data_IF_942338204573
#
_entry.id   IF_942338204573
#
_cell.length_a   1.000
_cell.length_b   1.000
_cell.length_c   1.000
_cell.angle_alpha   90.00
_cell.angle_beta   90.00
_cell.angle_gamma   90.00
#
_symmetry.space_group_name_H-M   'P 1'
#
loop_
_entity.id
_entity.type
_entity.pdbx_description
1 polymer ?
#
# COMPACT_ATOMS: atom_id res chain seq x y z
N UNK A 1 -5.47 -0.71 -26.77
CA UNK A 1 -5.06 -0.91 -25.69
C UNK A 1 -6.21 -1.49 -24.39
N UNK A 2 -5.56 -2.54 -23.65
CA UNK A 2 -6.87 -2.95 -23.03
C UNK A 2 -6.89 -1.88 -21.98
N UNK A 3 -8.54 -1.67 -21.66
CA UNK A 3 -8.96 -1.13 -20.26
C UNK A 3 -8.35 -0.73 -19.34
N UNK A 4 -7.93 -2.58 -18.88
CA UNK A 4 -7.21 -2.84 -17.86
C UNK A 4 -5.83 -2.08 -17.32
N UNK A 5 -4.55 -2.26 -18.85
CA UNK A 5 -3.66 -1.70 -18.18
C UNK A 5 -3.38 0.31 -18.29
N UNK A 6 -4.37 1.01 -18.73
CA UNK A 6 -4.93 1.70 -18.62
C UNK A 6 -4.83 2.29 -17.21
N UNK A 7 -6.41 1.36 -16.73
CA UNK A 7 -6.64 1.82 -15.68
C UNK A 7 -5.03 1.41 -14.46
N UNK A 8 -4.49 0.53 -14.85
CA UNK A 8 -3.34 0.21 -13.99
C UNK A 8 -2.57 1.27 -14.02
N UNK A 9 -1.94 1.64 -14.62
CA UNK A 9 -1.01 2.66 -15.10
C UNK A 9 -1.73 4.63 -14.46
N UNK A 10 -3.39 4.34 -14.85
CA UNK A 10 -3.85 5.38 -13.87
C UNK A 10 -3.59 5.13 -12.70
N UNK A 11 -4.40 4.15 -11.94
CA UNK A 11 -3.73 3.54 -10.66
C UNK A 11 -2.35 4.42 -9.88
N UNK A 12 -1.48 3.96 -10.59
CA UNK A 12 -0.28 4.27 -10.54
C UNK A 12 0.43 5.25 -10.24
N UNK A 13 0.13 6.17 -11.20
CA UNK A 13 0.01 7.66 -11.17
C UNK A 13 -0.07 8.47 -10.53
N UNK A 14 -1.89 8.15 -10.18
CA UNK A 14 -2.49 8.53 -8.75
C UNK A 14 -1.67 8.40 -7.36
N UNK A 15 -0.99 7.35 -7.06
CA UNK A 15 -0.59 6.59 -5.81
C UNK A 15 0.56 8.12 -6.01
N UNK A 16 1.54 7.60 -6.85
CA UNK A 16 2.58 8.65 -7.11
C UNK A 16 2.57 9.92 -6.82
N UNK A 17 1.18 10.52 -6.89
CA UNK A 17 0.74 11.79 -6.56
C UNK A 17 0.81 12.40 -5.27
N UNK A 18 0.38 10.61 -4.33
CA UNK A 18 -0.39 11.02 -3.00
C UNK A 18 0.89 10.54 -2.11
N UNK A 19 1.78 9.51 -2.63
CA UNK A 19 2.68 9.20 -1.94
C UNK A 19 4.24 9.51 -2.28
N UNK A 20 4.73 11.22 -1.86
CA UNK A 20 6.23 11.60 -2.77
C UNK A 20 7.50 11.06 -2.28
N UNK A 21 8.03 10.69 -3.44
CA UNK A 21 9.61 10.30 -2.87
C UNK A 21 9.41 8.78 -2.77
N UNK A 22 8.54 7.82 -2.94
CA UNK A 22 8.53 6.53 -2.16
C UNK A 22 7.97 5.90 -3.91
N UNK A 23 8.08 5.79 -4.64
CA UNK A 23 7.97 5.16 -5.90
C UNK A 23 8.25 3.45 -5.53
N UNK A 24 9.20 3.33 -5.56
CA UNK A 24 9.40 1.63 -5.07
C UNK A 24 8.42 1.35 -4.05
N UNK A 25 7.97 1.93 -3.21
CA UNK A 25 6.74 1.29 -2.12
C UNK A 25 5.46 1.14 -3.20
N UNK A 26 5.66 2.47 -3.92
CA UNK A 26 4.43 2.39 -4.59
C UNK A 26 3.99 1.29 -6.00
N UNK A 27 5.36 0.41 -6.48
CA UNK A 27 5.43 -0.22 -7.11
C UNK A 27 5.52 -1.55 -6.84
N UNK A 28 5.72 -2.29 -5.90
CA UNK A 28 5.95 -3.37 -4.74
C UNK A 28 4.76 -3.21 -4.18
N UNK A 29 3.07 -2.22 -4.12
CA UNK A 29 2.10 -2.29 -3.38
C UNK A 29 1.18 -2.83 -4.61
N UNK A 30 1.67 -2.79 -5.98
CA UNK A 30 1.41 -2.78 -7.22
C UNK A 30 1.34 -4.59 -7.51
N UNK A 31 2.51 -4.45 -7.71
CA UNK A 31 3.10 -6.09 -7.40
C UNK A 31 2.27 -6.90 -6.98
N UNK A 32 2.13 -6.73 -5.75
CA UNK A 32 1.81 -7.43 -4.64
C UNK A 32 0.30 -7.66 -4.79
N UNK A 33 -0.61 -6.70 -4.89
CA UNK A 33 -1.83 -6.73 -5.53
C UNK A 33 -2.68 -7.60 -6.76
N UNK A 34 -1.49 -7.55 -7.96
CA UNK A 34 -1.51 -8.45 -9.22
C UNK A 34 -1.16 -9.70 -8.61
N UNK A 35 -0.23 -10.03 -7.67
CA UNK A 35 0.50 -11.52 -7.14
C UNK A 35 -0.66 -12.46 -6.25
N UNK A 36 -1.34 -11.61 -5.90
CA UNK A 36 -2.44 -11.64 -4.83
C UNK A 36 -1.32 -12.48 -2.90
N UNK A 37 -0.15 -11.52 -3.02
CA UNK A 37 0.44 -11.38 -2.26
C UNK A 37 0.25 -10.92 -0.96
N UNK A 38 1.37 -10.89 -0.04
CA UNK A 38 1.18 -10.44 1.24
C UNK A 38 2.74 -9.33 1.17
N UNK A 39 2.87 -8.05 1.53
CA UNK A 39 3.60 -6.79 2.02
C UNK A 39 4.15 -6.78 3.04
N UNK A 40 5.23 -7.20 3.61
CA UNK A 40 6.23 -6.59 4.86
C UNK A 40 6.82 -5.24 4.35
N UNK A 41 6.83 -3.79 5.22
CA UNK A 41 6.77 -2.37 4.92
C UNK A 41 8.18 -2.23 6.05
N UNK A 42 8.96 -2.50 5.69
CA UNK A 42 10.04 -2.07 6.46
C UNK A 42 10.32 -0.35 6.36
N UNK A 43 10.49 0.40 7.48
CA UNK A 43 11.92 1.43 7.28
C UNK A 43 11.69 2.39 8.18
N UNK A 44 12.37 3.52 8.25
CA UNK A 44 12.08 5.16 9.16
C UNK A 44 10.84 5.20 9.59
N UNK A 45 10.43 5.96 10.73
CA UNK A 45 9.15 6.34 11.22
C UNK A 45 9.18 7.66 10.04
N UNK A 46 7.58 7.76 9.61
CA UNK A 46 7.31 9.04 8.71
C UNK A 46 7.37 8.78 7.43
N UNK A 47 7.81 7.82 6.82
CA UNK A 47 8.21 7.67 5.59
C UNK A 47 6.77 6.72 4.41
N UNK A 48 5.63 7.82 4.84
CA UNK A 48 3.93 7.46 4.28
C UNK A 48 3.78 5.73 4.47
N UNK A 49 4.17 4.98 5.03
CA UNK A 49 3.62 3.92 5.08
C UNK A 49 2.09 3.34 4.91
N UNK A 50 1.80 4.14 6.22
CA UNK A 50 0.45 3.91 6.73
C UNK A 50 -0.68 4.65 5.60
N UNK A 51 0.41 5.61 5.06
CA UNK A 51 -0.85 6.28 3.93
C UNK A 51 -0.74 5.76 2.76
N UNK A 52 0.33 5.16 2.42
CA UNK A 52 0.87 4.23 0.66
C UNK A 52 -0.58 3.44 1.24
N UNK A 53 -0.61 2.37 2.25
CA UNK A 53 -1.66 1.52 1.75
C UNK A 53 -2.93 1.40 1.88
N UNK A 54 -3.58 3.13 2.76
CA UNK A 54 -5.07 3.55 2.64
C UNK A 54 -4.79 3.97 1.39
N UNK A 55 -4.18 4.77 0.81
CA UNK A 55 -4.22 5.21 -0.06
C UNK A 55 -4.84 4.43 -1.50
N UNK A 56 -3.80 3.30 -1.53
CA UNK A 56 -4.45 2.10 -1.95
C UNK A 56 -5.80 1.34 -1.81
N UNK A 57 -6.11 1.06 -0.69
CA UNK A 57 -7.52 0.55 -0.30
C UNK A 57 -8.62 1.47 -1.23
N UNK A 58 -8.25 2.92 -0.73
CA UNK A 58 -9.35 3.85 -0.81
C UNK A 58 -9.53 3.53 -2.83
N UNK A 59 -8.36 3.50 -3.69
CA UNK A 59 -8.54 3.59 -4.99
C UNK A 59 -8.84 2.54 -5.48
N UNK A 60 -8.90 1.38 -4.72
CA UNK A 60 -9.58 -0.08 -5.35
C UNK A 60 -10.70 -0.50 -4.73
N UNK A 61 -11.52 0.87 -3.84
CA UNK A 61 -12.49 0.55 -3.23
C UNK A 61 -12.20 -0.93 -2.55
N UNK A 62 -11.08 -1.32 -2.07
CA UNK A 62 -11.07 -2.13 -0.84
C UNK A 62 -11.13 -1.66 1.08
N UNK A 63 -11.41 -2.84 1.31
CA UNK A 63 -11.76 -2.86 2.80
C UNK A 63 -9.94 -2.27 3.34
N UNK A 64 -10.15 -1.49 4.64
CA UNK A 64 -8.71 -1.52 5.47
C UNK A 64 -8.67 -1.39 6.80
N UNK A 65 -7.77 -2.38 7.34
CA UNK A 65 -8.06 -2.55 8.69
C UNK A 65 -6.81 -2.99 9.00
N UNK A 66 -6.54 -1.98 10.45
CA UNK A 66 -4.95 -1.57 11.15
C UNK A 66 -5.35 -2.67 12.21
N UNK A 67 -4.53 -3.80 12.58
CA UNK A 67 -4.56 -4.39 13.73
C UNK A 67 -3.02 -3.61 14.36
N UNK A 68 -2.99 -3.38 15.05
CA UNK A 68 -1.45 -2.94 15.98
C UNK A 68 -1.48 -4.17 17.09
N UNK A 69 0.00 -4.33 16.62
CA UNK A 69 0.49 -5.75 17.51
C UNK A 69 1.21 -4.97 18.62
N UNK A 70 0.93 -5.20 19.65
CA UNK A 70 0.88 -4.95 21.52
C UNK A 70 2.28 -5.56 21.64
N UNK A 71 2.94 -5.87 22.43
CA UNK A 71 4.13 -6.81 23.47
C UNK A 71 3.54 -6.57 24.52
N UNK A 72 2.14 -7.47 24.48
CA UNK A 72 1.36 -7.78 25.48
C UNK A 72 2.36 -8.68 26.89
N UNK A 73 3.34 -8.49 26.90
CA UNK A 73 4.35 -9.10 28.23
C UNK A 73 3.56 -8.48 29.73
N UNK A 74 2.13 -8.95 30.13
CA UNK A 74 1.71 -9.03 31.36
C UNK A 74 1.89 -10.69 31.71
N UNK A 75 2.21 -10.81 32.81
CA UNK A 75 2.22 -12.23 32.53
C UNK A 75 1.06 -13.14 33.05
N UNK A 76 0.92 -13.96 32.70
CA UNK A 76 -0.05 -15.12 32.05
C UNK A 76 -0.30 -15.94 33.69
#
# INVERSE_FOLDING_TARGET
MSNALQNFQQLQSSLNQIILGQERLVERLLIVLLADGHLLVEGAPGLAKTRAIKALGNKIEGDFQRIQFTPDLLPA
#
